data_IF_286984803486
#
_entry.id   IF_286984803486
#
_cell.length_a   1.000
_cell.length_b   1.000
_cell.length_c   1.000
_cell.angle_alpha   90.00
_cell.angle_beta   90.00
_cell.angle_gamma   90.00
#
_symmetry.space_group_name_H-M   'P 1'
#
loop_
_entity.id
_entity.type
_entity.pdbx_description
1 polymer ?
#
# COMPACT_ATOMS: atom_id res chain seq x y z
N UNK A 1 -11.84 29.02 -17.24
CA UNK A 1 -11.79 28.13 -15.90
C UNK A 1 -10.11 28.43 -15.19
N UNK A 2 -10.42 29.36 -14.44
CA UNK A 2 -8.59 28.89 -13.61
C UNK A 2 -8.33 27.85 -13.17
N UNK A 3 -7.17 27.35 -13.27
CA UNK A 3 -6.87 26.30 -12.53
C UNK A 3 -5.71 26.54 -11.36
N UNK A 4 -5.88 27.00 -9.99
CA UNK A 4 -5.11 27.42 -9.21
C UNK A 4 -4.04 26.34 -8.86
N UNK A 5 -2.46 26.57 -8.48
CA UNK A 5 -1.88 25.39 -7.98
C UNK A 5 -2.41 25.42 -6.86
N UNK A 6 -1.85 24.08 -6.19
CA UNK A 6 -1.89 24.21 -4.36
C UNK A 6 -0.54 24.35 -3.87
N UNK A 7 0.44 24.83 -4.57
CA UNK A 7 1.63 25.41 -4.26
C UNK A 7 1.58 26.80 -3.94
N UNK A 8 0.00 27.90 -3.75
CA UNK A 8 0.32 28.93 -3.63
C UNK A 8 0.41 29.35 -2.56
N UNK A 9 1.78 29.75 -2.29
CA UNK A 9 1.98 30.03 -0.42
C UNK A 9 1.21 31.11 0.25
N UNK A 10 0.30 31.38 -0.40
CA UNK A 10 -0.94 32.55 0.52
C UNK A 10 -2.01 31.49 1.10
N UNK A 11 -2.35 30.05 0.50
CA UNK A 11 -3.06 29.20 0.93
C UNK A 11 -2.19 28.14 2.06
N UNK A 12 -0.72 28.04 1.92
CA UNK A 12 -0.21 27.33 2.78
C UNK A 12 0.11 27.84 4.26
N UNK A 13 -0.55 29.00 4.17
CA UNK A 13 -0.47 29.52 5.84
C UNK A 13 -1.20 29.01 6.80
N UNK A 14 -2.14 28.48 6.31
CA UNK A 14 -3.26 27.89 7.07
C UNK A 14 -3.64 26.71 7.05
N UNK A 15 -2.20 25.60 6.31
CA UNK A 15 -2.15 23.88 5.91
C UNK A 15 -1.45 24.22 7.57
N UNK A 16 -1.41 22.72 8.41
CA UNK A 16 -0.48 22.08 9.47
C UNK A 16 0.53 21.71 8.38
N UNK A 17 1.69 21.36 8.67
CA UNK A 17 2.79 20.52 8.10
C UNK A 17 2.51 19.01 7.72
N UNK A 18 2.94 18.99 6.30
CA UNK A 18 3.14 17.26 5.70
C UNK A 18 3.96 17.01 5.53
N UNK A 19 4.25 15.78 6.39
CA UNK A 19 5.87 15.04 6.63
C UNK A 19 5.52 13.71 5.89
N UNK A 20 6.26 13.87 4.77
CA UNK A 20 6.39 11.91 4.05
C UNK A 20 7.52 11.06 4.15
N UNK A 21 7.64 9.83 4.63
CA UNK A 21 8.83 9.32 5.19
C UNK A 21 8.64 8.07 4.40
N UNK A 22 9.55 7.45 4.00
CA UNK A 22 9.60 6.21 3.35
C UNK A 22 10.06 4.75 4.91
N UNK A 23 9.08 3.74 4.54
CA UNK A 23 9.32 2.85 5.78
C UNK A 23 9.16 1.74 5.45
N UNK A 24 10.88 1.62 5.68
CA UNK A 24 11.38 0.02 4.87
C UNK A 24 11.36 -0.80 6.22
N UNK A 25 10.68 -2.30 5.21
CA UNK A 25 10.36 -3.60 5.58
C UNK A 25 10.90 -4.42 5.43
N UNK A 26 11.57 -5.47 6.04
CA UNK A 26 11.87 -6.52 5.46
C UNK A 26 11.03 -7.39 5.68
N UNK A 27 11.29 -8.64 4.31
CA UNK A 27 10.17 -10.02 4.33
C UNK A 27 10.69 -10.60 5.52
N UNK A 28 9.40 -11.77 6.34
CA UNK A 28 9.53 -12.83 6.87
C UNK A 28 10.88 -13.56 5.98
N UNK A 29 10.97 -14.32 7.14
CA UNK A 29 11.85 -15.93 6.45
C UNK A 29 11.15 -16.67 4.97
N UNK A 30 9.70 -16.95 5.66
CA UNK A 30 8.49 -17.60 5.01
C UNK A 30 8.23 -16.54 3.77
N UNK A 31 8.21 -15.71 4.11
CA UNK A 31 7.79 -14.58 2.97
C UNK A 31 8.93 -14.47 1.61
N UNK A 32 10.20 -14.48 2.30
CA UNK A 32 11.44 -14.34 1.59
C UNK A 32 11.74 -15.82 0.31
N UNK A 33 11.44 -16.87 1.38
CA UNK A 33 11.69 -18.58 0.65
C UNK A 33 10.40 -18.33 -0.43
N UNK A 34 9.34 -17.69 -0.59
CA UNK A 34 8.03 -17.76 -1.08
C UNK A 34 8.51 -16.89 -2.11
N UNK A 35 8.71 -16.41 -1.98
CA UNK A 35 9.66 -14.93 -2.87
C UNK A 35 10.37 -14.94 -4.24
N UNK A 36 11.32 -16.29 -3.64
CA UNK A 36 12.22 -16.70 -4.07
C UNK A 36 12.06 -17.76 -5.01
N UNK A 37 11.10 -18.90 -4.72
CA UNK A 37 10.29 -19.79 -5.29
C UNK A 37 9.60 -19.36 -6.68
N UNK A 38 8.52 -18.05 -6.17
CA UNK A 38 8.08 -17.58 -7.28
C UNK A 38 8.79 -16.76 -8.22
N UNK A 39 9.59 -16.14 -7.89
CA UNK A 39 10.79 -15.88 -8.74
C UNK A 39 11.43 -16.38 -9.71
N UNK A 40 11.76 -17.61 -9.60
CA UNK A 40 12.91 -18.78 -10.47
C UNK A 40 11.28 -19.03 -11.13
N UNK A 41 10.58 -19.56 -10.55
CA UNK A 41 9.47 -20.63 -11.23
C UNK A 41 8.78 -19.70 -12.79
N UNK A 42 8.76 -17.93 -12.34
CA UNK A 42 8.58 -17.12 -13.43
C UNK A 42 9.48 -17.00 -14.29
N UNK A 43 10.82 -16.54 -13.68
CA UNK A 43 11.07 -16.38 -15.08
C UNK A 43 11.74 -17.42 -15.89
N UNK A 44 11.81 -18.65 -15.58
CA UNK A 44 12.26 -19.86 -16.65
C UNK A 44 11.06 -20.02 -17.57
N UNK A 45 9.29 -19.58 -17.11
CA UNK A 45 8.53 -19.13 -17.84
C UNK A 45 7.98 -18.31 -19.05
N UNK A 46 8.97 -16.91 -18.51
CA UNK A 46 9.00 -15.71 -19.10
C UNK A 46 10.21 -15.85 -20.03
N UNK A 47 11.29 -16.48 -19.64
CA UNK A 47 12.48 -16.80 -20.91
C UNK A 47 12.50 -17.22 -22.30
N UNK A 48 10.77 -18.33 -22.03
CA UNK A 48 10.11 -18.67 -23.23
C UNK A 48 9.14 -17.98 -23.59
N UNK A 49 8.84 -17.11 -23.13
CA UNK A 49 7.85 -16.30 -23.92
C UNK A 49 7.93 -14.63 -25.02
N UNK A 50 7.03 -14.53 -26.16
CA UNK A 50 7.24 -13.36 -26.23
C UNK A 50 6.30 -12.68 -26.25
N UNK A 51 6.32 -11.33 -27.39
CA UNK A 51 5.05 -10.40 -27.69
C UNK A 51 3.68 -10.15 -26.36
N UNK A 52 2.84 -10.41 -26.13
CA UNK A 52 1.50 -10.34 -25.38
C UNK A 52 2.06 -10.94 -24.23
N UNK A 53 2.13 -12.57 -24.10
CA UNK A 53 2.01 -13.76 -23.72
C UNK A 53 3.69 -13.18 -22.21
N UNK A 54 4.76 -12.59 -22.89
CA UNK A 54 5.52 -12.30 -22.01
C UNK A 54 5.36 -10.89 -21.28
N UNK A 55 4.69 -10.25 -21.73
CA UNK A 55 4.00 -8.76 -20.90
C UNK A 55 2.75 -8.93 -19.74
N UNK A 56 2.13 -9.92 -20.48
CA UNK A 56 1.10 -10.90 -19.17
C UNK A 56 1.85 -11.51 -18.16
N UNK A 57 2.54 -12.47 -18.66
CA UNK A 57 3.90 -12.96 -17.25
C UNK A 57 4.23 -12.29 -16.66
N UNK A 58 4.92 -11.06 -17.10
CA UNK A 58 5.67 -9.95 -15.84
C UNK A 58 4.97 -9.21 -15.03
N UNK A 59 3.67 -8.78 -15.53
CA UNK A 59 2.42 -8.02 -14.99
C UNK A 59 1.87 -9.18 -13.80
N UNK A 60 1.98 -10.66 -14.31
CA UNK A 60 1.46 -10.88 -13.05
C UNK A 60 2.23 -11.64 -12.49
N UNK A 61 3.92 -11.26 -12.73
CA UNK A 61 4.94 -11.59 -11.57
C UNK A 61 4.98 -10.41 -11.04
N UNK A 62 5.00 -9.59 -11.10
CA UNK A 62 5.15 -8.38 -10.57
C UNK A 62 3.78 -7.81 -9.50
N UNK A 63 2.49 -8.26 -9.73
CA UNK A 63 1.03 -8.04 -9.37
C UNK A 63 1.37 -9.37 -7.85
N UNK A 64 1.85 -10.16 -8.01
CA UNK A 64 2.01 -11.71 -7.29
C UNK A 64 2.80 -10.91 -6.13
N UNK A 65 4.01 -10.37 -6.62
CA UNK A 65 5.43 -9.89 -5.63
C UNK A 65 4.76 -9.07 -4.72
N UNK A 66 4.21 -7.95 -5.23
CA UNK A 66 3.29 -6.70 -4.60
C UNK A 66 2.59 -7.38 -3.22
N UNK A 67 1.36 -8.54 -3.98
CA UNK A 67 0.78 -9.29 -2.76
C UNK A 67 1.44 -9.88 -2.08
N UNK A 68 2.69 -10.77 -2.35
CA UNK A 68 3.35 -11.21 -1.38
C UNK A 68 4.06 -10.42 -0.45
N UNK A 69 4.34 -9.17 -0.74
CA UNK A 69 5.26 -8.38 0.31
C UNK A 69 4.02 -7.66 1.00
N UNK A 70 2.84 -7.65 0.77
CA UNK A 70 2.11 -7.33 1.93
C UNK A 70 1.83 -8.77 2.66
N UNK A 71 1.48 -9.63 1.83
CA UNK A 71 1.14 -10.96 3.03
C UNK A 71 0.97 -12.20 2.34
N UNK A 72 1.62 -13.38 2.85
CA UNK A 72 1.87 -14.26 1.80
C UNK A 72 0.25 -14.90 1.76
N UNK A 73 -0.74 -14.31 2.65
CA UNK A 73 -2.40 -15.22 2.37
C UNK A 73 -2.51 -14.08 1.16
N UNK A 74 -2.23 -13.12 0.32
CA UNK A 74 -2.79 -12.47 -0.82
C UNK A 74 -2.66 -13.81 -1.98
N UNK A 75 -1.69 -14.82 -1.71
CA UNK A 75 -1.33 -15.55 -3.34
C UNK A 75 -2.65 -16.45 -3.43
N UNK A 76 -3.14 -16.82 -2.30
CA UNK A 76 -4.74 -18.03 -1.90
C UNK A 76 -5.43 -17.43 -2.77
N UNK A 77 -5.73 -15.84 -2.47
CA UNK A 77 -7.32 -15.26 -3.25
C UNK A 77 -7.72 -15.52 -4.80
N UNK A 78 -6.71 -16.47 -5.65
CA UNK A 78 -7.23 -16.63 -6.28
C UNK A 78 -7.69 -18.70 -6.80
N UNK A 79 -8.93 -18.63 -6.26
CA UNK A 79 -9.48 -19.96 -6.85
C UNK A 79 -8.82 -21.24 -6.43
N UNK A 80 -7.95 -21.58 -5.75
CA UNK A 80 -8.02 -22.62 -5.09
C UNK A 80 -8.50 -22.56 -3.95
N UNK A 81 -9.54 -23.06 -3.53
CA UNK A 81 -9.90 -23.78 -2.53
C UNK A 81 -9.28 -24.76 -2.08
N UNK A 82 -8.43 -24.83 -1.63
CA UNK A 82 -7.12 -25.90 -0.75
C UNK A 82 -8.38 -25.73 0.47
N UNK A 83 -9.46 -26.63 1.00
CA UNK A 83 -10.20 -26.96 1.84
C UNK A 83 -8.86 -26.85 3.03
N UNK A 84 -8.99 -25.66 3.50
CA UNK A 84 -8.07 -25.65 5.08
C UNK A 84 -9.26 -26.10 5.85
N UNK A 85 -9.70 -27.06 6.19
CA UNK A 85 -10.55 -27.45 7.25
C UNK A 85 -9.89 -26.55 8.55
N UNK A 86 -9.83 -25.13 8.35
CA UNK A 86 -9.76 -24.58 9.64
C UNK A 86 -10.27 -23.14 9.26
N UNK A 87 -11.74 -23.00 10.16
CA UNK A 87 -12.13 -21.86 9.96
C UNK A 87 -11.10 -20.91 11.18
N UNK A 88 -11.85 -19.61 10.81
CA UNK A 88 -10.52 -18.53 11.72
C UNK A 88 -9.36 -19.04 12.05
N UNK A 89 -8.11 -18.17 11.95
CA UNK A 89 -6.77 -17.57 11.94
C UNK A 89 -5.97 -17.42 10.51
N UNK A 90 -6.35 -17.71 9.47
CA UNK A 90 -5.24 -17.17 8.43
C UNK A 90 -4.34 -16.12 8.95
N UNK A 91 -4.52 -15.43 9.44
CA UNK A 91 -3.65 -13.63 9.99
C UNK A 91 -3.86 -13.83 11.80
N UNK A 92 -3.27 -14.61 12.70
CA UNK A 92 -3.19 -15.17 14.04
C UNK A 92 -1.84 -13.80 14.29
N UNK A 93 -1.20 -14.19 13.39
CA UNK A 93 0.23 -13.17 14.40
C UNK A 93 0.85 -12.65 12.63
N UNK A 94 1.31 -11.54 13.06
CA UNK A 94 1.87 -10.23 12.27
C UNK A 94 3.15 -10.57 11.86
N UNK A 95 3.67 -11.92 12.35
CA UNK A 95 5.24 -12.07 12.13
C UNK A 95 4.86 -12.83 10.60
N UNK A 96 4.26 -13.31 9.96
CA UNK A 96 4.35 -14.05 8.68
C UNK A 96 4.17 -12.62 8.05
N UNK A 97 4.37 -11.00 8.09
CA UNK A 97 4.58 -10.33 7.28
C UNK A 97 5.52 -9.16 7.87
N UNK A 98 6.70 -8.79 7.53
CA UNK A 98 7.37 -7.56 7.98
C UNK A 98 6.45 -6.13 7.85
N UNK A 99 5.84 -5.92 6.60
CA UNK A 99 4.62 -4.95 6.72
C UNK A 99 3.60 -4.44 7.49
N UNK A 100 3.18 -5.92 7.88
CA UNK A 100 1.76 -5.98 8.54
C UNK A 100 2.40 -6.04 10.06
N UNK A 101 3.57 -6.40 10.58
CA UNK A 101 4.62 -6.58 11.75
C UNK A 101 4.56 -5.18 12.30
N UNK A 102 5.23 -4.29 10.99
CA UNK A 102 5.97 -2.75 11.13
C UNK A 102 4.41 -1.97 11.13
N UNK A 103 3.46 -2.14 10.23
CA UNK A 103 1.96 -1.38 10.41
C UNK A 103 1.19 -1.47 11.94
N UNK A 104 1.69 -2.74 12.75
CA UNK A 104 1.31 -3.11 13.52
C UNK A 104 1.96 -1.86 15.04
N UNK A 105 2.63 -2.18 14.78
CA UNK A 105 3.78 -1.07 15.88
C UNK A 105 3.51 0.35 15.72
N UNK A 106 3.61 0.54 15.03
CA UNK A 106 3.20 2.03 14.55
C UNK A 106 1.37 2.65 14.93
N UNK A 107 0.48 1.83 14.38
CA UNK A 107 -0.61 2.21 14.59
C UNK A 107 -0.80 1.77 15.93
N UNK A 108 -0.73 0.85 17.05
CA UNK A 108 -0.62 1.00 18.66
C UNK A 108 0.31 2.28 18.68
N UNK A 109 1.02 2.49 18.35
CA UNK A 109 1.97 3.79 18.84
C UNK A 109 0.85 5.08 18.71
N UNK A 110 0.56 5.86 17.43
CA UNK A 110 -0.38 6.09 16.78
C UNK A 110 -2.01 6.50 17.57
N UNK A 111 -2.11 5.09 18.10
CA UNK A 111 -3.51 4.68 18.65
C UNK A 111 -3.39 5.02 20.34
N UNK A 112 -2.18 4.82 20.75
CA UNK A 112 -1.86 5.16 22.40
C UNK A 112 -1.49 6.75 22.19
N UNK A 113 -1.67 7.61 21.40
CA UNK A 113 -1.32 8.68 21.50
C UNK A 113 -2.64 9.97 21.00
N UNK A 114 -3.51 8.82 21.50
CA UNK A 114 -5.00 9.41 20.49
C UNK A 114 -5.35 9.71 18.71
N UNK A 115 -4.12 9.20 18.04
CA UNK A 115 -4.23 9.51 16.78
C UNK A 115 -5.22 8.35 15.92
N UNK A 116 -5.01 9.12 14.41
CA UNK A 116 -5.80 8.64 13.84
C UNK A 116 -5.26 7.99 12.26
N UNK A 117 -5.89 6.77 12.20
CA UNK A 117 -4.92 6.38 11.20
C UNK A 117 -5.82 5.82 9.77
N UNK A 118 -5.25 6.38 8.51
CA UNK A 118 -5.65 5.98 7.44
C UNK A 118 -5.03 4.87 6.87
N UNK A 119 -5.07 3.68 6.43
CA UNK A 119 -4.64 2.85 5.86
C UNK A 119 -4.76 2.33 3.92
N UNK A 120 -4.35 3.01 3.27
CA UNK A 120 -4.63 2.82 1.52
C UNK A 120 -3.88 1.47 1.35
N UNK A 121 -4.21 0.63 0.28
CA UNK A 121 -3.89 -0.56 0.01
C UNK A 121 -4.77 -0.24 -1.74
N UNK A 122 -3.98 -1.28 -2.33
CA UNK A 122 -4.29 -1.59 -3.72
C UNK A 122 -5.14 -3.04 -4.02
N UNK A 123 -5.16 -3.41 -2.52
CA UNK A 123 -5.45 -4.71 -2.71
C UNK A 123 -6.99 -4.85 -1.62
N UNK A 124 -8.08 -4.83 -1.98
CA UNK A 124 -9.41 -4.81 -1.77
C UNK A 124 -9.62 -6.25 -0.81
N UNK A 125 -8.78 -7.30 -1.45
CA UNK A 125 -8.49 -8.40 -0.48
C UNK A 125 -7.91 -8.39 0.98
N UNK A 126 -6.68 -7.48 0.80
CA UNK A 126 -6.12 -6.79 1.42
C UNK A 126 -6.98 -6.45 2.90
N UNK A 127 -7.54 -5.47 2.16
CA UNK A 127 -8.21 -4.98 3.00
C UNK A 127 -9.43 -5.74 3.99
N UNK A 128 -9.87 -6.84 3.58
CA UNK A 128 -10.92 -7.89 3.85
C UNK A 128 -9.98 -8.91 4.74
N UNK A 129 -9.02 -8.58 4.86
CA UNK A 129 -8.37 -10.50 5.51
C UNK A 129 -7.46 -8.67 6.70
N UNK A 130 -7.36 -7.68 6.32
CA UNK A 130 -6.78 -6.36 7.70
C UNK A 130 -7.65 -6.27 8.52
N UNK A 131 -8.74 -5.72 8.40
CA UNK A 131 -9.89 -5.62 8.64
C UNK A 131 -10.09 -6.45 10.04
N UNK A 132 -10.70 -7.32 9.88
CA UNK A 132 -11.06 -8.57 11.37
C UNK A 132 -9.60 -8.58 12.01
N UNK A 133 -8.70 -8.56 11.18
CA UNK A 133 -7.31 -8.75 12.23
C UNK A 133 -7.25 -7.51 13.25
N UNK A 134 -7.41 -6.23 12.60
CA UNK A 134 -7.26 -5.22 13.31
C UNK A 134 -7.86 -4.69 14.42
N UNK A 135 -9.22 -5.27 14.21
CA UNK A 135 -10.23 -4.75 14.78
C UNK A 135 -9.96 -5.95 16.65
N UNK A 136 -9.38 -6.99 15.68
CA UNK A 136 -9.43 -8.79 17.05
C UNK A 136 -7.76 -7.81 17.65
N UNK A 137 -6.74 -7.20 17.36
CA UNK A 137 -5.43 -6.87 18.16
C UNK A 137 -5.80 -5.83 18.64
N UNK A 138 -6.74 -5.03 18.14
CA UNK A 138 -6.75 -3.39 19.10
C UNK A 138 -8.14 -3.52 20.21
N UNK A 139 -9.19 -4.63 19.44
CA UNK A 139 -10.10 -4.75 20.63
C UNK A 139 -11.39 -3.70 19.93
N UNK A 140 -10.97 -2.75 18.82
CA UNK A 140 -12.02 -1.49 18.39
C UNK A 140 -12.38 -1.47 17.42
N UNK A 141 -13.30 -0.99 16.63
CA UNK A 141 -14.33 -1.42 15.41
C UNK A 141 -12.94 -0.79 14.55
N UNK A 142 -12.97 -0.91 13.29
CA UNK A 142 -12.41 -0.82 12.14
C UNK A 142 -12.93 -0.20 10.64
N UNK A 143 -12.87 0.69 10.24
CA UNK A 143 -13.69 0.92 8.80
C UNK A 143 -12.96 0.85 7.76
N UNK A 144 -13.64 0.40 6.45
CA UNK A 144 -13.25 -0.05 5.72
C UNK A 144 -14.18 0.15 4.10
N UNK A 145 -13.39 1.14 3.52
CA UNK A 145 -14.17 1.42 2.16
C UNK A 145 -13.68 0.71 0.70
N UNK A 146 -14.31 0.00 -0.02
CA UNK A 146 -13.67 0.08 -1.18
C UNK A 146 -14.58 -0.03 -2.26
N UNK A 147 -14.43 -0.65 -3.28
CA UNK A 147 -15.24 -0.54 -4.61
C UNK A 147 -16.53 -0.65 -4.32
N UNK A 148 -16.76 -2.01 -3.98
CA UNK A 148 -18.39 -1.98 -3.89
C UNK A 148 -19.23 -1.83 -2.53
N UNK A 149 -18.64 -0.80 -1.87
CA UNK A 149 -19.24 -0.27 -0.96
C UNK A 149 -20.05 0.68 -1.47
N UNK A 150 -21.90 0.95 -1.16
CA UNK A 150 -22.81 1.54 -1.09
C UNK A 150 -22.71 2.70 -1.16
N UNK A 151 -23.05 3.75 -1.93
CA UNK A 151 -22.70 5.22 -1.78
C UNK A 151 -23.21 5.69 -0.11
N UNK A 152 -24.47 5.13 0.40
CA UNK A 152 -25.10 5.44 1.31
C UNK A 152 -24.31 4.98 2.81
N UNK A 153 -23.72 3.70 2.73
CA UNK A 153 -22.64 3.15 3.46
C UNK A 153 -21.13 3.82 3.52
N UNK A 154 -21.14 4.78 2.29
CA UNK A 154 -19.64 5.16 1.82
C UNK A 154 -19.92 6.48 3.14
N UNK A 155 -20.84 7.24 2.98
CA UNK A 155 -21.62 8.47 3.58
C UNK A 155 -21.32 8.47 5.36
N UNK A 156 -22.02 6.89 5.17
CA UNK A 156 -22.39 6.80 6.92
C UNK A 156 -20.54 6.48 7.54
N UNK A 157 -20.03 5.87 6.90
CA UNK A 157 -18.32 5.84 7.55
C UNK A 157 -17.45 6.63 7.42
N UNK A 158 -17.73 7.61 6.43
CA UNK A 158 -17.02 8.80 6.26
C UNK A 158 -17.48 9.87 7.80
N UNK A 159 -18.70 9.98 7.97
CA UNK A 159 -19.12 10.46 8.93
C UNK A 159 -18.90 10.28 10.15
N UNK A 160 -19.11 8.94 10.42
CA UNK A 160 -18.92 8.22 11.41
C UNK A 160 -16.84 8.52 11.72
N UNK A 161 -16.30 8.49 10.88
CA UNK A 161 -14.92 8.86 11.01
C UNK A 161 -14.82 10.44 11.60
N UNK A 162 -14.94 11.09 10.42
CA UNK A 162 -14.99 12.59 11.02
C UNK A 162 -15.45 12.96 12.00
N UNK A 163 -16.87 12.81 12.81
CA UNK A 163 -17.74 13.69 12.93
C UNK A 163 -18.12 13.16 14.81
N UNK A 164 -18.02 11.76 14.67
CA UNK A 164 -18.35 10.72 15.55
C UNK A 164 -17.12 10.88 16.63
N UNK A 165 -17.28 11.68 18.08
CA UNK A 165 -16.19 11.92 19.45
C UNK A 165 -15.75 10.29 19.34
N UNK A 166 -16.33 9.39 19.43
CA UNK A 166 -16.22 7.87 19.56
C UNK A 166 -16.36 6.99 18.20
N UNK A 167 -16.16 7.66 17.27
CA UNK A 167 -15.91 7.10 16.20
C UNK A 167 -14.26 6.75 15.94
N UNK A 168 -14.08 5.63 15.50
CA UNK A 168 -13.25 4.55 15.35
C UNK A 168 -11.61 5.47 14.68
N UNK A 169 -10.36 4.63 15.44
CA UNK A 169 -9.41 5.37 14.84
C UNK A 169 -8.59 4.99 13.65
N UNK A 170 -8.95 3.60 13.44
CA UNK A 170 -8.59 3.26 11.71
C UNK A 170 -9.14 2.88 10.70
N UNK A 171 -9.16 3.65 9.72
CA UNK A 171 -10.11 3.09 8.63
C UNK A 171 -8.65 2.94 7.28
N UNK A 172 -9.52 2.01 6.84
CA UNK A 172 -8.62 1.40 5.35
C UNK A 172 -9.55 1.68 4.24
N UNK A 173 -8.64 2.11 3.27
CA UNK A 173 -9.47 2.58 1.75
C UNK A 173 -8.62 1.81 0.91
N UNK A 174 -9.30 1.21 0.00
CA UNK A 174 -8.96 0.51 -1.19
C UNK A 174 -9.52 1.15 -2.58
N UNK A 175 -9.62 2.20 -2.26
CA UNK A 175 -10.05 3.08 -3.82
C UNK A 175 -9.04 3.33 -4.72
N UNK A 176 -9.50 2.81 -6.11
CA UNK A 176 -8.39 3.60 -7.49
C UNK A 176 -8.72 5.36 -6.73
N UNK A 177 -7.21 5.75 -7.16
CA UNK A 177 -7.43 7.23 -6.81
C UNK A 177 -8.27 8.00 -7.17
N UNK A 178 -9.11 7.69 -8.55
CA UNK A 178 -9.46 8.45 -9.24
C UNK A 178 -10.89 9.05 -9.35
N UNK A 179 -11.77 8.39 -7.99
CA UNK A 179 -13.31 8.39 -8.33
C UNK A 179 -13.90 9.55 -7.61
N UNK A 180 -13.51 10.02 -5.82
CA UNK A 180 -14.07 10.22 -5.22
C UNK A 180 -13.84 11.08 -3.99
N UNK A 181 -14.27 12.28 -3.69
CA UNK A 181 -13.85 13.42 -2.99
C UNK A 181 -13.66 13.52 -1.77
N UNK A 182 -13.31 12.64 -1.03
CA UNK A 182 -13.37 12.17 0.14
C UNK A 182 -12.24 13.61 0.73
N UNK A 183 -13.21 13.51 2.41
CA UNK A 183 -12.45 14.72 3.37
C UNK A 183 -12.55 14.13 4.93
N UNK A 184 -10.94 13.56 4.48
CA UNK A 184 -10.73 12.59 5.77
C UNK A 184 -10.04 13.56 7.10
N UNK A 185 -9.94 14.56 7.10
CA UNK A 185 -9.11 15.74 7.70
C UNK A 185 -8.68 15.23 9.38
N UNK A 186 -9.52 14.18 9.72
CA UNK A 186 -9.40 13.70 10.96
C UNK A 186 -8.07 13.02 11.47
N UNK A 187 -8.17 12.45 10.36
CA UNK A 187 -6.67 11.69 10.27
C UNK A 187 -5.43 12.22 10.54
N UNK A 188 -4.46 11.97 10.62
CA UNK A 188 -3.51 12.78 11.37
C UNK A 188 -1.76 11.38 11.16
N UNK A 189 -2.60 10.28 10.73
CA UNK A 189 -1.89 9.08 10.12
C UNK A 189 -2.27 8.81 8.96
N UNK A 190 -1.45 8.52 7.78
CA UNK A 190 -1.38 7.94 6.47
C UNK A 190 -0.46 6.89 6.41
N UNK A 191 -0.71 5.58 6.12
CA UNK A 191 0.01 4.07 5.76
C UNK A 191 -0.43 4.44 4.30
N UNK A 192 0.85 4.09 3.45
CA UNK A 192 0.03 3.49 2.01
C UNK A 192 1.44 1.84 2.30
N UNK A 193 0.27 0.90 2.65
CA UNK A 193 1.06 -0.32 2.97
C UNK A 193 1.36 -1.09 1.14
N UNK A 194 1.14 -0.41 0.39
CA UNK A 194 1.35 -0.79 -1.31
C UNK A 194 1.53 0.35 -2.19
N UNK A 195 2.55 0.44 -2.65
CA UNK A 195 3.11 1.63 -3.58
C UNK A 195 2.52 1.69 -4.87
N UNK A 196 1.95 2.29 -5.05
CA UNK A 196 1.53 2.92 -6.63
C UNK A 196 2.86 3.39 -7.03
N UNK A 197 3.23 2.54 -8.33
CA UNK A 197 4.12 3.15 -9.20
C UNK A 197 4.01 4.39 -10.07
N UNK A 198 3.05 4.58 -9.97
CA UNK A 198 2.97 5.84 -10.48
C UNK A 198 2.28 7.15 -9.39
N UNK A 199 3.56 7.90 -9.06
CA UNK A 199 3.78 9.07 -7.78
C UNK A 199 2.17 9.59 -7.70
N UNK A 200 1.73 10.19 -8.85
CA UNK A 200 0.84 10.90 -9.06
C UNK A 200 -0.93 10.21 -8.48
N UNK A 201 -0.89 9.23 -8.42
CA UNK A 201 -1.84 8.08 -8.11
C UNK A 201 -1.77 8.10 -6.61
N UNK A 202 -0.13 7.71 -6.28
CA UNK A 202 -0.50 7.74 -4.65
C UNK A 202 -0.23 9.45 -4.18
N UNK A 203 -0.12 10.28 -4.40
CA UNK A 203 0.01 11.68 -4.08
C UNK A 203 -1.74 12.13 -4.25
N UNK A 204 -2.65 11.68 -5.00
CA UNK A 204 -4.10 11.87 -5.29
C UNK A 204 -4.48 11.43 -3.60
N UNK A 205 -4.03 10.07 -3.73
CA UNK A 205 -4.69 9.53 -2.03
C UNK A 205 -4.31 10.40 -1.26
N UNK A 206 -3.33 10.80 -0.82
CA UNK A 206 -2.74 11.50 0.46
C UNK A 206 -3.46 12.90 0.57
N UNK A 207 -3.78 13.32 -0.92
CA UNK A 207 -4.12 14.45 -0.91
C UNK A 207 -5.40 14.78 -0.35
N UNK A 208 -6.32 13.57 -0.52
CA UNK A 208 -7.38 13.38 0.26
C UNK A 208 -7.62 13.92 1.91
N UNK A 209 -6.28 13.71 2.52
CA UNK A 209 -6.55 13.81 3.65
C UNK A 209 -5.48 15.05 4.11
N UNK A 210 -4.73 16.02 3.24
CA UNK A 210 -4.13 16.82 3.07
C UNK A 210 -4.78 17.72 2.58
N UNK A 211 -6.39 18.66 3.28
CA UNK A 211 -7.05 18.92 2.72
C UNK A 211 -7.73 20.63 3.44
N UNK A 212 -7.96 21.53 3.14
CA UNK A 212 -8.45 22.83 4.25
C UNK A 212 -9.63 22.29 4.92
N UNK A 213 -9.19 22.54 6.15
CA UNK A 213 -10.05 21.66 7.49
C UNK A 213 -9.16 21.06 8.09
N UNK A 214 -8.00 20.54 7.88
CA UNK A 214 -6.62 19.72 8.50
C UNK A 214 -6.53 20.85 9.49
N UNK A 215 -6.06 20.25 10.81
CA UNK A 215 -5.75 21.53 11.77
C UNK A 215 -4.65 20.44 12.90
N UNK A 216 -4.21 19.50 12.32
CA UNK A 216 -2.85 18.46 12.76
C UNK A 216 -2.30 18.49 11.71
N UNK A 217 -0.60 18.11 12.35
CA UNK A 217 0.69 17.93 11.23
C UNK A 217 -0.05 16.41 10.54
N UNK A 218 0.30 16.16 9.51
CA UNK A 218 0.29 15.10 8.80
C UNK A 218 1.31 14.28 8.64
N UNK A 219 1.12 12.46 8.93
CA UNK A 219 2.60 11.94 8.68
C UNK A 219 2.13 10.90 7.81
N UNK A 220 2.66 10.87 6.78
CA UNK A 220 2.98 9.94 5.49
C UNK A 220 3.98 9.08 5.49
N UNK A 221 3.20 7.80 5.70
CA UNK A 221 4.28 6.83 5.78
C UNK A 221 4.05 5.51 4.49
N UNK A 222 5.00 5.56 3.88
CA UNK A 222 5.22 4.66 2.17
C UNK A 222 6.03 3.68 2.68
N UNK A 223 5.04 2.47 2.77
CA UNK A 223 6.16 1.05 3.34
C UNK A 223 6.84 0.71 1.75
N UNK A 224 8.19 0.44 2.16
CA UNK A 224 8.86 0.05 1.46
C UNK A 224 9.27 -1.50 1.67
N UNK A 225 9.01 -2.72 0.91
CA UNK A 225 9.77 -4.17 1.52
C UNK A 225 11.15 -3.94 0.42
N UNK A 226 12.18 -4.50 1.85
CA UNK A 226 13.59 -4.22 1.62
C UNK A 226 14.39 -4.66 1.09
N UNK A 227 15.03 -4.99 -0.16
CA UNK A 227 16.09 -6.28 -0.61
C UNK A 227 14.85 -6.98 -1.61
N UNK A 228 13.97 -6.26 -2.25
CA UNK A 228 12.26 -7.19 -3.01
C UNK A 228 12.26 -6.16 -4.17
N UNK A 229 11.52 -6.31 -5.43
CA UNK A 229 10.76 -5.51 -6.49
C UNK A 229 11.14 -3.86 -6.16
N UNK A 230 9.80 -4.03 -4.80
CA UNK A 230 9.50 -2.62 -4.27
C UNK A 230 10.40 -1.54 -3.83
N UNK A 231 11.55 -2.19 -3.42
CA UNK A 231 13.09 -1.25 -3.32
C UNK A 231 13.37 -0.63 -4.23
N UNK A 232 13.33 -2.03 -5.63
CA UNK A 232 14.47 -1.24 -6.81
C UNK A 232 13.48 -0.32 -7.55
N UNK A 233 12.38 -0.53 -7.47
CA UNK A 233 11.11 0.26 -8.43
C UNK A 233 11.26 1.89 -7.52
N UNK A 234 11.15 1.97 -6.16
CA UNK A 234 11.45 3.04 -5.62
C UNK A 234 12.62 4.06 -6.26
N UNK A 235 13.50 3.22 -5.92
CA UNK A 235 14.92 3.80 -6.53
C UNK A 235 14.68 3.88 -7.63
N UNK A 236 14.32 3.85 -8.77
CA UNK A 236 14.32 3.74 -9.90
C UNK A 236 12.94 5.31 -9.78
N UNK A 237 12.27 5.19 -9.70
CA UNK A 237 11.14 6.13 -9.57
C UNK A 237 12.14 7.55 -8.45
N UNK A 238 12.68 7.24 -7.75
CA UNK A 238 12.94 8.45 -6.82
C UNK A 238 14.51 9.25 -7.96
N UNK A 239 15.03 8.18 -8.56
CA UNK A 239 16.05 8.60 -9.48
C UNK A 239 15.95 9.30 -10.78
N UNK A 240 14.78 8.70 -11.24
CA UNK A 240 13.49 9.68 -12.38
C UNK A 240 12.98 10.57 -11.78
N UNK A 241 12.86 11.26 -10.26
CA UNK A 241 12.33 12.24 -9.81
C UNK A 241 13.49 13.47 -10.10
N UNK A 242 14.72 13.02 -9.48
CA UNK A 242 15.96 13.58 -9.43
C UNK A 242 16.03 14.24 -11.08
N UNK A 243 16.26 13.36 -12.02
CA UNK A 243 16.66 13.81 -13.06
C UNK A 243 15.74 14.62 -13.89
N UNK A 244 14.42 14.51 -13.53
CA UNK A 244 13.14 15.16 -14.55
C UNK A 244 12.97 16.70 -13.76
N UNK A 245 13.09 16.78 -12.53
CA UNK A 245 12.67 18.27 -11.99
C UNK A 245 11.11 18.30 -12.06
N UNK A 246 10.32 18.18 -12.90
CA UNK A 246 9.21 18.56 -13.11
C UNK A 246 8.50 17.49 -13.98
N UNK A 247 7.54 16.69 -13.40
CA UNK A 247 6.66 15.31 -14.33
C UNK A 247 7.30 14.40 -14.45
N UNK A 248 7.54 13.47 -13.43
CA UNK A 248 7.16 11.76 -13.85
C UNK A 248 5.79 11.23 -14.03
N UNK A 249 5.25 11.55 -15.39
CA UNK A 249 3.87 10.81 -15.97
C UNK A 249 4.28 9.63 -16.56
N UNK A 250 5.24 8.57 -15.86
CA UNK A 250 5.12 7.50 -16.27
C UNK A 250 4.62 6.55 -15.85
N UNK A 251 3.79 6.05 -16.69
CA UNK A 251 2.84 5.33 -16.62
C UNK A 251 3.33 3.69 -15.75
N UNK A 252 2.90 2.87 -16.07
CA UNK A 252 3.89 1.13 -15.57
C UNK A 252 4.02 0.88 -16.93
N UNK A 253 3.92 1.21 -17.71
CA UNK A 253 4.66 0.60 -18.99
C UNK A 253 6.30 0.22 -19.37
N UNK A 254 6.90 0.66 -18.75
CA UNK A 254 8.36 0.75 -18.84
C UNK A 254 8.75 -0.39 -18.37
N UNK A 255 7.95 -1.06 -16.88
CA UNK A 255 8.04 -2.55 -16.03
C UNK A 255 7.72 -3.45 -17.48
N UNK A 256 6.78 -3.20 -18.47
CA UNK A 256 6.92 -4.49 -19.20
C UNK A 256 7.77 -4.57 -20.59
N UNK A 257 8.41 -3.29 -20.42
CA UNK A 257 9.46 -3.46 -21.70
C UNK A 257 10.74 -3.59 -21.56
N UNK A 258 10.85 -4.23 -20.32
CA UNK A 258 12.47 -4.56 -19.92
C UNK A 258 12.87 -5.79 -20.37
N UNK A 259 13.98 -6.34 -20.53
CA UNK A 259 14.83 -7.55 -21.22
C UNK A 259 14.62 -8.79 -20.19
N UNK A 260 15.13 -9.64 -20.25
CA UNK A 260 15.10 -10.29 -19.26
C UNK A 260 16.04 -10.80 -18.64
N UNK A 261 17.35 -9.82 -18.23
CA UNK A 261 18.01 -9.53 -17.73
C UNK A 261 17.66 -8.27 -16.95
N UNK A 262 17.52 -7.74 -17.32
CA UNK A 262 16.69 -6.49 -16.71
C UNK A 262 15.97 -6.68 -15.48
N UNK A 263 14.70 -7.79 -16.28
CA UNK A 263 13.34 -7.95 -15.09
C UNK A 263 14.30 -8.67 -14.50
N UNK A 264 15.49 -9.76 -14.43
CA UNK A 264 15.97 -10.29 -13.26
C UNK A 264 16.46 -10.02 -12.10
N UNK A 265 17.29 -8.73 -12.32
CA UNK A 265 18.31 -7.80 -11.52
C UNK A 265 17.01 -6.78 -10.66
N UNK A 266 15.70 -6.76 -11.53
CA UNK A 266 14.49 -6.12 -10.95
C UNK A 266 13.63 -6.53 -10.10
N UNK A 267 13.72 -7.92 -10.04
CA UNK A 267 13.12 -9.09 -9.20
C UNK A 267 13.74 -9.76 -8.03
N UNK A 268 15.03 -10.05 -8.06
CA UNK A 268 15.97 -10.50 -7.33
C UNK A 268 16.35 -10.04 -5.96
N UNK A 269 15.59 -10.97 -5.09
CA UNK A 269 15.90 -10.77 -3.91
C UNK A 269 17.39 -10.51 -3.33
N UNK A 270 17.47 -9.50 -2.43
CA UNK A 270 18.53 -9.52 -1.68
C UNK A 270 18.25 -10.21 -0.17
N UNK A 271 19.11 -11.49 -0.08
CA UNK A 271 18.78 -12.33 1.00
C UNK A 271 19.39 -11.42 2.44
N UNK A 272 20.10 -10.32 2.26
CA UNK A 272 20.83 -9.59 3.24
C UNK A 272 19.56 -8.92 4.18
N UNK A 273 18.49 -8.42 3.67
CA UNK A 273 17.82 -7.90 4.26
C UNK A 273 16.22 -8.58 4.82
N UNK A 274 16.52 -9.95 4.67
CA UNK A 274 15.38 -10.97 5.21
C UNK A 274 15.55 -10.38 7.15
N UNK A 275 14.28 -10.70 7.58
CA UNK A 275 14.10 -10.45 8.70
C UNK A 275 14.71 -11.44 9.36
N UNK A 276 15.57 -11.66 10.40
CA UNK A 276 16.44 -13.13 10.94
C UNK A 276 14.92 -13.21 12.14
N UNK A 277 14.46 -14.13 12.35
CA UNK A 277 13.54 -14.73 13.80
C UNK A 277 14.05 -14.51 14.81
#
# INVERSE_FOLDING_TARGET
ILRRLKTDKSIIQDLPEKQEMNVFCGLSAAQATVYQQLVDDSLAQIEEAEGIKRKGMILTLLLRLKQLCNHPALLDSKGKKTKSKTGDNSLMSSQQSGKLRRLEEMLEEAISEGDRGLIFTQFSEWGKLLKPYLEHKFGKEVLFLYGATRKKQREEMIDRFQNDPDGPSIFILSLKAGGTGLNLTRANHVFHVDRWWNPAVENQATDRVFRIGQKRNVQVHKFICTGTVEEKINDIIESKKQLAEQTVDAGEDWLTEMNTEQLRDLVLLDRSAVIDD
#
